data_IF_646041501454
#
_entry.id   IF_646041501454
#
_cell.length_a   1.000
_cell.length_b   1.000
_cell.length_c   1.000
_cell.angle_alpha   90.00
_cell.angle_beta   90.00
_cell.angle_gamma   90.00
#
_symmetry.space_group_name_H-M   'P 1'
#
loop_
_entity.id
_entity.type
_entity.pdbx_description
1 polymer ?
#
# COMPACT_ATOMS: atom_id res chain seq x y z
N UNK A 1 1.17 8.84 25.96
CA UNK A 1 -0.04 8.17 24.73
C UNK A 1 0.09 6.91 24.59
N UNK A 2 -0.25 6.11 25.15
CA UNK A 2 -0.37 4.56 25.64
C UNK A 2 -0.78 3.91 24.45
N UNK A 3 -0.34 2.73 24.06
CA UNK A 3 -0.19 1.89 23.01
C UNK A 3 -1.36 1.78 22.24
N UNK A 4 -2.41 1.46 22.97
CA UNK A 4 -3.53 1.12 23.04
C UNK A 4 -4.40 2.70 22.28
N UNK A 5 -4.14 3.88 22.77
CA UNK A 5 -4.94 5.28 22.34
C UNK A 5 -4.01 5.50 20.91
N UNK A 6 -3.11 4.76 20.47
CA UNK A 6 -2.26 4.64 19.37
C UNK A 6 -3.16 4.01 18.45
N UNK A 7 -3.28 2.58 18.19
CA UNK A 7 -3.92 1.72 17.84
C UNK A 7 -5.41 2.83 17.36
N UNK A 8 -6.30 2.55 18.47
CA UNK A 8 -7.25 3.13 18.50
C UNK A 8 -7.02 4.13 17.30
N UNK A 9 -6.62 4.97 16.92
CA UNK A 9 -6.39 6.93 16.51
C UNK A 9 -6.20 5.79 15.25
N UNK A 10 -5.38 5.09 14.46
CA UNK A 10 -4.98 4.78 13.47
C UNK A 10 -6.27 3.80 12.81
N UNK A 11 -6.57 2.47 13.44
CA UNK A 11 -7.77 2.09 13.48
C UNK A 11 -9.20 3.01 12.80
N UNK A 12 -9.52 4.54 13.62
CA UNK A 12 -10.27 5.14 13.10
C UNK A 12 -10.31 5.75 11.98
N UNK A 13 -8.80 6.28 11.47
CA UNK A 13 -8.40 6.63 10.24
C UNK A 13 -8.62 5.90 9.53
N UNK A 14 -8.72 4.98 9.13
CA UNK A 14 -8.19 3.92 8.09
C UNK A 14 -9.42 3.01 7.77
N UNK A 15 -10.20 3.84 6.80
CA UNK A 15 -11.56 3.21 6.44
C UNK A 15 -11.73 2.70 5.26
N UNK A 16 -12.46 2.31 4.46
CA UNK A 16 -12.51 1.55 3.10
C UNK A 16 -11.90 2.42 2.25
N UNK A 17 -12.34 3.46 2.19
CA UNK A 17 -11.45 4.60 1.07
C UNK A 17 -10.32 4.72 1.37
N UNK A 18 -9.95 4.16 2.42
CA UNK A 18 -8.08 4.65 2.63
C UNK A 18 -7.33 2.70 1.72
N UNK A 19 -8.19 2.30 2.25
CA UNK A 19 -7.93 0.92 1.48
C UNK A 19 -7.65 1.39 0.50
N UNK A 20 -8.67 1.67 -0.29
CA UNK A 20 -8.96 1.41 -1.76
C UNK A 20 -7.84 2.18 -2.57
N UNK A 21 -7.93 3.51 -1.76
CA UNK A 21 -6.80 4.82 -2.13
C UNK A 21 -5.16 3.76 -2.00
N UNK A 22 -4.55 3.55 -0.90
CA UNK A 22 -3.93 2.47 -0.81
C UNK A 22 -3.35 1.42 -1.72
N UNK A 23 -4.47 0.28 -2.19
CA UNK A 23 -4.77 -0.81 -3.18
C UNK A 23 -4.39 0.19 -4.70
N UNK A 24 -4.96 1.04 -4.88
CA UNK A 24 -4.76 1.51 -6.71
C UNK A 24 -3.62 2.32 -6.17
N UNK A 25 -2.81 2.96 -5.38
CA UNK A 25 -1.35 3.10 -5.55
C UNK A 25 -0.68 2.09 -5.64
N UNK A 26 -0.84 1.34 -5.15
CA UNK A 26 -0.41 0.03 -5.31
C UNK A 26 -0.33 -0.81 -6.89
N UNK A 27 -1.30 -0.74 -7.09
CA UNK A 27 -1.50 -1.09 -8.70
C UNK A 27 -0.65 -0.04 -9.50
N UNK A 28 -0.94 1.22 -9.15
CA UNK A 28 -0.61 2.16 -10.15
C UNK A 28 1.02 2.16 -9.82
N UNK A 29 1.44 1.84 -9.43
CA UNK A 29 3.21 1.47 -8.99
C UNK A 29 3.60 0.55 -10.08
N UNK A 30 2.49 -0.70 -9.49
CA UNK A 30 2.85 -1.95 -10.68
C UNK A 30 2.91 -1.69 -12.25
N UNK A 31 1.64 -1.14 -12.42
CA UNK A 31 1.13 -0.88 -14.16
C UNK A 31 2.14 -0.12 -14.51
N UNK A 32 1.66 1.29 -14.11
CA UNK A 32 1.98 2.54 -14.86
C UNK A 32 3.46 2.90 -14.29
N UNK A 33 3.88 3.00 -13.29
CA UNK A 33 5.52 3.36 -13.19
C UNK A 33 6.08 2.13 -13.82
N UNK A 34 5.88 0.80 -13.08
CA UNK A 34 6.56 -0.78 -13.27
C UNK A 34 6.81 0.03 -15.46
N UNK A 35 5.69 -0.57 -15.96
CA UNK A 35 5.57 -0.33 -17.49
C UNK A 35 6.40 0.94 -18.15
N UNK A 36 6.28 2.31 -17.44
CA UNK A 36 6.90 3.52 -17.67
C UNK A 36 8.56 3.16 -17.37
N UNK A 37 9.22 2.83 -16.12
CA UNK A 37 10.96 2.53 -15.78
C UNK A 37 11.20 1.13 -17.04
N UNK A 38 10.36 0.30 -17.38
CA UNK A 38 10.99 -0.68 -18.27
C UNK A 38 10.84 -0.11 -19.55
N UNK A 39 10.00 0.49 -20.15
CA UNK A 39 10.12 1.56 -21.48
C UNK A 39 11.71 2.36 -21.86
N UNK A 40 11.98 2.64 -19.99
CA UNK A 40 12.85 3.42 -19.95
C UNK A 40 13.96 2.90 -19.76
N UNK A 41 14.09 1.27 -19.90
CA UNK A 41 15.11 0.42 -19.37
C UNK A 41 15.78 0.56 -17.80
N UNK A 42 15.38 1.38 -17.35
CA UNK A 42 15.50 1.25 -15.70
C UNK A 42 15.18 0.30 -14.97
N UNK A 43 16.34 -0.99 -15.12
CA UNK A 43 15.69 -2.27 -14.50
C UNK A 43 15.87 -2.34 -12.99
N UNK A 44 16.57 -1.66 -12.46
CA UNK A 44 16.37 -1.40 -10.62
C UNK A 44 15.10 -0.84 -10.57
N UNK A 45 15.20 0.08 -11.00
CA UNK A 45 13.85 1.11 -10.42
C UNK A 45 12.22 0.76 -11.08
N UNK A 46 12.72 -0.31 -12.48
CA UNK A 46 11.25 -1.08 -12.36
C UNK A 46 11.17 -1.82 -10.98
N UNK A 47 12.28 -2.71 -10.66
CA UNK A 47 11.92 -3.76 -9.73
C UNK A 47 11.52 -3.10 -8.58
N UNK A 48 12.29 -2.26 -7.91
CA UNK A 48 11.62 -1.24 -6.82
C UNK A 48 10.11 -0.52 -6.84
N UNK A 49 10.30 -0.39 -7.87
CA UNK A 49 8.72 -0.14 -7.68
C UNK A 49 7.80 -0.80 -7.87
N UNK A 50 7.65 -2.00 -8.58
CA UNK A 50 6.94 -2.97 -8.50
C UNK A 50 6.56 -3.68 -7.08
N UNK A 51 8.21 -3.94 -6.37
CA UNK A 51 7.77 -4.09 -5.14
C UNK A 51 7.25 -3.44 -4.01
N UNK A 52 7.68 -2.31 -4.37
CA UNK A 52 6.76 -1.20 -3.38
C UNK A 52 5.08 -1.25 -3.59
N UNK A 53 5.28 -1.50 -4.88
CA UNK A 53 3.45 -1.41 -5.29
C UNK A 53 2.97 -2.85 -4.76
N UNK A 54 3.81 -4.00 -4.55
CA UNK A 54 3.00 -5.32 -4.18
C UNK A 54 3.21 -5.03 -2.40
N UNK A 55 4.08 -3.75 -2.16
CA UNK A 55 3.87 -3.93 -0.62
C UNK A 55 2.74 -3.01 0.05
N UNK A 56 2.44 -2.23 -1.00
CA UNK A 56 1.20 -1.33 -0.79
C UNK A 56 0.09 -2.33 -0.47
N UNK A 57 -0.50 -2.88 -1.54
CA UNK A 57 -1.63 -3.97 -1.86
C UNK A 57 -1.70 -5.23 -0.72
N UNK A 58 -0.20 -5.60 -0.73
CA UNK A 58 -0.49 -6.72 0.70
C UNK A 58 -0.52 -6.21 2.14
N UNK A 59 0.01 -5.48 2.22
CA UNK A 59 0.02 -4.97 3.29
C UNK A 59 -1.00 -3.52 3.73
N UNK A 60 -1.69 -3.16 2.46
CA UNK A 60 -2.94 -2.32 2.44
C UNK A 60 -4.01 -3.28 3.42
N UNK A 61 -3.99 -4.71 2.56
CA UNK A 61 -5.30 -5.44 2.20
C UNK A 61 -5.17 -5.88 4.04
N UNK A 62 -3.68 -6.61 4.42
CA UNK A 62 -3.66 -7.48 5.56
C UNK A 62 -3.69 -6.49 6.96
N UNK A 63 -3.36 -5.19 6.83
CA UNK A 63 -3.23 -4.41 7.73
C UNK A 63 -4.94 -3.95 7.98
N UNK A 64 -6.12 -3.39 6.72
CA UNK A 64 -7.34 -3.64 6.87
C UNK A 64 -8.10 -4.99 7.66
N UNK A 65 -7.65 -5.93 7.36
CA UNK A 65 -8.34 -7.01 7.88
C UNK A 65 -8.15 -6.91 9.28
N UNK A 66 -6.81 -6.95 10.15
CA UNK A 66 -6.17 -6.97 11.30
C UNK A 66 -7.31 -5.64 11.92
N UNK A 67 -7.26 -4.94 11.52
CA UNK A 67 -7.92 -3.60 11.75
C UNK A 67 -9.59 -3.88 12.07
N UNK A 68 -10.41 -4.41 10.76
CA UNK A 68 -11.64 -5.17 10.80
C UNK A 68 -11.71 -6.23 11.88
N UNK A 69 -10.55 -6.67 12.40
CA UNK A 69 -11.21 -8.19 13.07
C UNK A 69 -11.01 -7.62 14.90
N UNK A 70 -9.65 -7.47 14.67
CA UNK A 70 -9.22 -6.62 15.89
C UNK A 70 -9.89 -5.26 16.55
#
# INVERSE_FOLDING_TARGET
>A
MDLMAIFEKIKSAYSAYMLMLVVVIGIFLIIVDGTLLKKRQLKKEEKISKALGYIYVVLGIGSYIIFAIF
#
